data_IF_171915596252
#
_entry.id   IF_171915596252
#
_cell.length_a   1.000
_cell.length_b   1.000
_cell.length_c   1.000
_cell.angle_alpha   90.00
_cell.angle_beta   90.00
_cell.angle_gamma   90.00
#
_symmetry.space_group_name_H-M   'P 1'
#
loop_
_entity.id
_entity.type
_entity.pdbx_description
1 polymer ?
#
# COMPACT_ATOMS: atom_id res chain seq x y z
N UNK A 1 1.30 -9.76 -8.34
CA UNK A 1 2.34 -10.31 -8.47
C UNK A 1 2.04 -11.58 -8.28
N UNK A 2 2.55 -13.17 -8.92
CA UNK A 2 2.69 -14.49 -8.50
C UNK A 2 4.18 -14.52 -7.98
N UNK A 3 4.21 -15.07 -6.67
CA UNK A 3 5.02 -15.86 -6.11
C UNK A 3 4.98 -16.88 -5.81
N UNK A 4 5.62 -18.29 -6.09
CA UNK A 4 5.77 -19.31 -5.40
C UNK A 4 7.10 -19.52 -4.08
N UNK A 5 6.32 -20.22 -3.25
CA UNK A 5 7.15 -20.80 -2.25
C UNK A 5 7.59 -22.65 -2.48
N UNK A 6 8.82 -22.61 -2.26
CA UNK A 6 9.07 -24.03 -1.92
C UNK A 6 9.54 -24.21 -0.90
N UNK A 7 8.88 -25.41 -0.21
CA UNK A 7 9.26 -25.90 1.58
C UNK A 7 10.12 -26.81 1.33
N UNK A 8 11.37 -27.22 1.54
CA UNK A 8 11.89 -28.07 0.87
C UNK A 8 13.35 -28.65 1.99
N UNK A 9 13.09 -29.43 3.07
CA UNK A 9 13.55 -30.05 4.20
C UNK A 9 12.64 -30.13 5.52
N UNK A 10 13.82 -30.07 6.92
CA UNK A 10 13.27 -30.36 7.81
C UNK A 10 11.99 -29.36 8.05
N UNK A 11 11.23 -29.68 8.78
CA UNK A 11 10.02 -29.00 9.11
C UNK A 11 10.18 -27.66 9.82
N UNK A 12 10.95 -27.73 10.78
CA UNK A 12 11.19 -26.70 11.41
C UNK A 12 12.13 -25.26 10.62
N UNK A 13 12.79 -25.96 9.31
CA UNK A 13 13.14 -25.12 8.53
C UNK A 13 12.19 -23.76 7.63
N UNK A 14 11.56 -25.19 6.86
CA UNK A 14 10.09 -24.85 6.64
C UNK A 14 9.48 -23.88 7.27
N UNK A 15 9.10 -23.98 8.39
CA UNK A 15 8.72 -23.16 9.30
C UNK A 15 8.75 -21.71 9.29
N UNK A 16 10.36 -21.53 9.79
CA UNK A 16 11.33 -20.23 9.83
C UNK A 16 10.93 -19.60 8.16
N UNK A 17 11.28 -20.00 7.08
CA UNK A 17 10.70 -19.96 5.91
C UNK A 17 9.35 -19.21 5.83
N UNK A 18 8.98 -19.58 6.26
CA UNK A 18 6.79 -19.25 6.04
C UNK A 18 7.07 -17.81 6.64
N UNK A 19 7.48 -17.75 8.16
CA UNK A 19 7.84 -16.90 8.93
C UNK A 19 8.41 -15.13 8.37
N UNK A 20 9.32 -15.95 8.08
CA UNK A 20 10.43 -14.47 7.20
C UNK A 20 9.68 -14.10 5.65
N UNK A 21 8.83 -14.69 5.14
CA UNK A 21 7.95 -14.08 3.98
C UNK A 21 7.17 -13.44 4.48
N UNK A 22 6.45 -14.28 5.35
CA UNK A 22 4.90 -13.34 5.91
C UNK A 22 5.39 -12.65 6.84
N UNK A 23 6.42 -11.62 7.43
CA UNK A 23 6.80 -10.73 7.89
C UNK A 23 7.41 -9.97 7.16
N UNK A 24 7.79 -10.29 5.77
CA UNK A 24 8.32 -9.50 4.13
C UNK A 24 6.98 -8.87 4.01
N UNK A 25 6.30 -9.43 3.86
CA UNK A 25 4.61 -9.40 3.34
C UNK A 25 4.24 -7.92 4.43
N UNK A 26 3.83 -8.33 5.52
CA UNK A 26 2.83 -7.53 6.31
C UNK A 26 3.69 -6.42 6.57
N UNK A 27 5.20 -5.80 6.63
CA UNK A 27 5.84 -5.19 6.71
C UNK A 27 5.66 -4.16 5.37
N UNK A 28 5.47 -4.76 3.80
CA UNK A 28 5.26 -4.07 3.16
C UNK A 28 3.90 -3.71 2.69
N UNK A 29 2.65 -4.36 3.64
CA UNK A 29 1.35 -4.02 3.64
C UNK A 29 1.33 -2.58 4.68
N UNK A 30 2.41 -3.00 5.82
CA UNK A 30 2.53 -1.14 6.37
C UNK A 30 3.14 -0.38 5.92
N UNK A 31 4.04 -0.76 5.29
CA UNK A 31 4.56 0.85 4.09
C UNK A 31 3.94 1.24 3.25
N UNK A 32 2.80 0.26 2.87
CA UNK A 32 1.87 0.70 1.56
C UNK A 32 1.07 1.99 2.32
N UNK A 33 0.15 0.97 3.58
CA UNK A 33 -0.79 2.02 4.46
C UNK A 33 -0.49 3.50 4.61
N UNK A 34 1.53 3.24 5.25
CA UNK A 34 1.50 4.72 5.60
C UNK A 34 1.43 5.59 4.57
N UNK A 35 2.14 5.33 3.20
CA UNK A 35 2.75 6.76 1.95
C UNK A 35 1.19 6.23 1.58
N UNK A 36 -0.08 5.83 1.60
CA UNK A 36 -1.40 6.32 2.25
C UNK A 36 -1.72 7.50 3.08
N UNK A 37 -1.45 7.22 4.17
CA UNK A 37 -1.62 8.42 5.02
C UNK A 37 -1.03 9.44 4.58
N UNK A 38 0.63 9.39 4.57
CA UNK A 38 1.25 10.54 3.87
C UNK A 38 0.58 11.31 3.17
N UNK A 39 0.42 10.69 2.11
CA UNK A 39 -0.28 11.57 0.45
C UNK A 39 -1.92 11.96 0.78
N UNK A 40 -2.37 11.55 2.25
CA UNK A 40 -3.57 12.58 2.28
C UNK A 40 -3.80 13.28 3.44
N UNK A 41 -2.26 13.58 4.00
CA UNK A 41 -2.13 14.28 4.88
C UNK A 41 -2.42 15.75 4.79
N UNK A 42 -3.36 16.35 5.54
CA UNK A 42 -3.50 17.49 5.07
C UNK A 42 -5.27 17.45 4.35
N UNK A 43 -5.46 16.70 3.39
CA UNK A 43 -6.37 16.25 2.52
C UNK A 43 -7.79 16.35 2.90
N UNK A 44 -8.71 16.45 2.38
CA UNK A 44 -10.56 15.64 2.76
C UNK A 44 -10.58 14.17 2.95
N UNK A 45 -9.42 13.82 2.27
CA UNK A 45 -9.38 12.03 1.69
C UNK A 45 -8.95 11.39 3.15
N UNK A 46 -9.68 10.14 3.66
CA UNK A 46 -9.52 9.47 4.53
C UNK A 46 -8.35 8.77 3.56
N UNK A 47 -6.99 7.80 4.50
CA UNK A 47 -6.15 6.82 4.16
C UNK A 47 -7.01 5.83 3.36
N UNK A 48 -7.91 4.72 4.14
CA UNK A 48 -8.86 3.55 4.05
C UNK A 48 -9.87 4.36 2.96
N UNK A 49 -10.36 5.43 2.89
CA UNK A 49 -10.94 5.61 1.07
C UNK A 49 -10.32 5.55 -0.21
N UNK A 50 -9.06 6.16 0.35
CA UNK A 50 -8.01 6.18 -0.91
C UNK A 50 -7.93 4.96 -1.03
N UNK A 51 -7.23 4.14 -0.23
CA UNK A 51 -6.63 2.33 -0.27
C UNK A 51 -8.27 1.74 -0.93
N UNK A 52 -9.36 1.95 -1.00
CA UNK A 52 -10.91 1.64 -1.26
C UNK A 52 -10.63 1.50 -2.68
N UNK A 53 -10.33 2.78 -3.10
CA UNK A 53 -10.05 3.31 -4.53
C UNK A 53 -8.82 2.89 -5.06
N UNK A 54 -7.84 2.97 -4.73
CA UNK A 54 -6.43 2.25 -5.20
C UNK A 54 -7.35 0.52 -5.79
N UNK A 55 -7.51 -0.14 -4.99
CA UNK A 55 -7.84 -1.85 -4.99
C UNK A 55 -8.92 -1.65 -5.96
N UNK A 56 -9.40 -0.93 -6.40
CA UNK A 56 -10.77 -1.01 -7.28
C UNK A 56 -10.46 -0.43 -8.98
N UNK A 57 -9.83 0.76 -9.02
CA UNK A 57 -9.02 1.16 -10.04
C UNK A 57 -9.04 2.95 -9.60
N UNK A 58 -7.80 3.25 -9.28
CA UNK A 58 -7.80 4.40 -8.69
C UNK A 58 -7.59 5.71 -9.46
N UNK A 59 -8.79 6.17 -10.40
CA UNK A 59 -8.38 7.15 -11.78
C UNK A 59 -8.92 8.41 -10.68
N UNK A 60 -8.00 9.52 -10.75
CA UNK A 60 -8.68 10.79 -9.86
C UNK A 60 -7.90 11.86 -11.15
N UNK A 61 -8.93 12.72 -11.39
CA UNK A 61 -8.83 13.64 -12.71
C UNK A 61 -8.05 14.89 -11.21
N UNK A 62 -7.47 15.71 -12.02
CA UNK A 62 -6.29 17.12 -11.78
C UNK A 62 -7.54 17.78 -10.98
N UNK A 63 -8.78 18.00 -11.49
CA UNK A 63 -9.22 18.60 -10.52
C UNK A 63 -9.66 18.43 -9.10
N UNK A 64 -10.23 17.15 -9.36
CA UNK A 64 -10.68 16.51 -8.05
C UNK A 64 -9.89 16.33 -7.09
N UNK A 65 -8.77 15.97 -7.26
CA UNK A 65 -6.80 15.93 -6.18
C UNK A 65 -6.95 17.29 -5.89
N UNK A 66 -7.29 18.30 -6.67
CA UNK A 66 -6.79 19.56 -5.90
C UNK A 66 -8.27 19.98 -5.05
N UNK A 67 -9.65 19.46 -5.52
CA UNK A 67 -10.73 19.89 -4.55
C UNK A 67 -10.34 18.82 -2.82
N UNK A 68 -10.26 17.87 -3.36
CA UNK A 68 -9.74 16.84 -2.17
C UNK A 68 -8.43 17.28 -1.17
N UNK A 69 -7.60 18.49 -2.13
CA UNK A 69 -6.37 18.59 -1.62
C UNK A 69 -5.49 17.75 -1.39
N UNK A 70 -5.75 17.18 -2.12
CA UNK A 70 -4.38 15.82 -2.44
C UNK A 70 -2.87 16.38 -2.98
N UNK A 71 -3.49 17.72 -3.77
CA UNK A 71 -2.04 18.00 -4.72
C UNK A 71 -2.34 19.63 -4.51
N UNK A 72 -1.54 20.68 -4.37
CA UNK A 72 -1.38 22.17 -4.30
C UNK A 72 -1.72 22.65 -5.64
N UNK A 73 -1.23 22.13 -6.83
CA UNK A 73 -0.83 22.46 -8.17
C UNK A 73 0.47 23.10 -8.77
N UNK A 74 0.50 23.14 -9.80
CA UNK A 74 1.70 23.51 -10.26
C UNK A 74 2.55 24.88 -9.65
N UNK A 75 3.55 24.89 -9.66
CA UNK A 75 4.35 26.05 -9.25
C UNK A 75 5.13 26.37 -10.84
N UNK A 76 4.88 27.76 -11.32
CA UNK A 76 5.36 28.26 -12.06
C UNK A 76 6.67 29.39 -12.10
#
# INVERSE_FOLDING_TARGET
>A
METNITLNGPMKSCIQIIREQLALLETAEQLEKEGFTELVAGSTLSPDELYRRATKNCYIHAREALELGIVAGVLR
#
